data_IF_618556545923
#
_entry.id   IF_618556545923
#
_cell.length_a   1.000
_cell.length_b   1.000
_cell.length_c   1.000
_cell.angle_alpha   90.00
_cell.angle_beta   90.00
_cell.angle_gamma   90.00
#
_symmetry.space_group_name_H-M   'P 1'
#
loop_
_entity.id
_entity.type
_entity.pdbx_description
1 polymer ?
#
# COMPACT_ATOMS: atom_id res chain seq x y z
N UNK A 1 -49.76 -11.43 34.68
CA UNK A 1 -49.37 -11.91 33.32
C UNK A 1 -49.07 -10.97 32.24
N UNK A 2 -49.25 -9.55 32.04
CA UNK A 2 -48.67 -8.83 31.25
C UNK A 2 -47.24 -8.35 30.84
N UNK A 3 -46.83 -8.48 32.45
CA UNK A 3 -45.24 -7.62 32.24
C UNK A 3 -44.28 -8.88 31.85
N UNK A 4 -44.82 -10.15 31.81
CA UNK A 4 -43.72 -11.07 31.51
C UNK A 4 -43.72 -11.20 29.61
N UNK A 5 -44.82 -10.63 28.86
CA UNK A 5 -45.14 -10.72 27.57
C UNK A 5 -44.39 -9.10 26.83
N UNK A 6 -44.31 -8.27 28.06
CA UNK A 6 -43.77 -7.01 27.72
C UNK A 6 -42.21 -7.06 27.77
N UNK A 7 -41.11 -7.92 28.29
CA UNK A 7 -40.20 -8.13 28.54
C UNK A 7 -39.40 -9.34 27.35
N UNK A 8 -40.35 -9.78 26.88
CA UNK A 8 -40.43 -10.86 26.11
C UNK A 8 -40.28 -10.28 24.55
N UNK A 9 -41.12 -8.97 24.34
CA UNK A 9 -41.21 -8.18 22.91
C UNK A 9 -40.60 -7.03 23.11
N UNK A 10 -39.12 -6.88 24.25
CA UNK A 10 -38.66 -5.75 24.49
C UNK A 10 -36.91 -6.43 23.86
N UNK A 11 -36.76 -7.85 24.35
CA UNK A 11 -35.62 -8.69 24.26
C UNK A 11 -36.07 -9.26 22.91
N UNK A 12 -36.66 -9.18 22.09
CA UNK A 12 -36.76 -9.48 21.03
C UNK A 12 -36.51 -8.08 20.10
N UNK A 13 -37.10 -7.20 20.31
CA UNK A 13 -36.28 -5.54 19.41
C UNK A 13 -35.29 -5.29 19.76
N UNK A 14 -34.87 -5.89 20.81
CA UNK A 14 -33.35 -5.17 21.30
C UNK A 14 -32.60 -6.25 20.48
N UNK A 15 -32.98 -7.40 20.38
CA UNK A 15 -32.07 -8.27 19.60
C UNK A 15 -32.23 -7.73 18.08
N UNK A 16 -32.98 -7.73 17.20
CA UNK A 16 -33.07 -6.98 16.19
C UNK A 16 -32.49 -5.73 15.46
N UNK A 17 -32.30 -4.71 16.74
CA UNK A 17 -31.10 -3.37 16.86
C UNK A 17 -30.10 -3.88 16.54
N UNK A 18 -29.47 -4.52 17.95
CA UNK A 18 -28.13 -5.13 17.18
C UNK A 18 -28.01 -6.25 16.32
N UNK A 19 -28.75 -6.87 15.44
CA UNK A 19 -28.46 -7.37 14.50
C UNK A 19 -28.29 -6.16 13.39
N UNK A 20 -28.92 -5.08 13.25
CA UNK A 20 -28.64 -4.38 12.55
C UNK A 20 -27.47 -3.37 12.42
N UNK A 21 -27.37 -3.07 13.92
CA UNK A 21 -26.19 -2.08 14.07
C UNK A 21 -24.77 -3.42 13.92
N UNK A 22 -25.17 -4.34 14.01
CA UNK A 22 -23.69 -5.76 13.63
C UNK A 22 -23.64 -5.55 12.31
N UNK A 23 -24.85 -5.32 11.13
CA UNK A 23 -25.05 -5.59 9.71
C UNK A 23 -24.58 -4.76 8.74
N UNK A 24 -24.71 -3.33 9.76
CA UNK A 24 -24.30 -1.91 9.23
C UNK A 24 -22.85 -1.50 9.79
N UNK A 25 -22.35 -1.46 10.60
CA UNK A 25 -20.63 -2.01 10.85
C UNK A 25 -20.17 -2.93 9.90
N UNK A 26 -20.66 -4.53 9.85
CA UNK A 26 -20.43 -5.05 9.19
C UNK A 26 -20.03 -4.83 7.35
N UNK A 27 -21.19 -4.05 7.12
CA UNK A 27 -21.02 -3.34 5.67
C UNK A 27 -19.99 -1.68 5.32
N UNK A 28 -20.01 -1.45 6.39
CA UNK A 28 -18.76 0.08 6.78
C UNK A 28 -17.64 -1.01 6.40
N UNK A 29 -17.29 -1.87 7.31
CA UNK A 29 -16.24 -2.17 7.18
C UNK A 29 -15.70 -3.00 5.41
N UNK A 30 -16.33 -3.37 5.43
CA UNK A 30 -16.29 -3.97 4.12
C UNK A 30 -16.39 -3.08 3.04
N UNK A 31 -17.11 -2.06 2.81
CA UNK A 31 -17.31 -0.61 2.23
C UNK A 31 -15.14 -0.19 2.12
N UNK A 32 -14.79 0.08 3.38
CA UNK A 32 -13.58 1.09 3.61
C UNK A 32 -12.59 -0.21 3.37
N UNK A 33 -12.76 -1.33 3.36
CA UNK A 33 -12.03 -2.09 2.53
C UNK A 33 -11.46 -2.07 1.31
N UNK A 34 -12.72 -2.56 0.56
CA UNK A 34 -12.73 -2.22 -0.83
C UNK A 34 -12.09 -0.91 -1.39
N UNK A 35 -12.54 0.19 -0.90
CA UNK A 35 -11.87 1.60 -1.31
C UNK A 35 -10.05 1.43 -0.56
N UNK A 36 -9.83 0.64 0.18
CA UNK A 36 -8.63 0.50 0.94
C UNK A 36 -7.72 0.24 -0.64
N UNK A 37 -7.99 -0.97 -1.00
CA UNK A 37 -7.79 -1.32 -2.31
C UNK A 37 -7.61 -0.76 -3.85
N UNK A 38 -8.99 -0.29 -4.24
CA UNK A 38 -9.15 0.17 -5.57
C UNK A 38 -8.13 1.64 -5.79
N UNK A 39 -7.30 2.28 -4.33
CA UNK A 39 -5.90 3.05 -4.40
C UNK A 39 -4.73 2.67 -4.86
N UNK A 40 -4.52 1.65 -4.83
CA UNK A 40 -3.01 0.74 -4.67
C UNK A 40 -2.86 0.94 -6.07
N UNK A 41 -1.38 1.20 -5.80
CA UNK A 41 -0.78 1.75 -7.31
C UNK A 41 -0.30 0.63 -8.19
N UNK A 42 0.35 -0.23 -7.26
CA UNK A 42 1.28 -1.43 -7.50
C UNK A 42 0.45 -2.93 -7.19
N UNK A 43 0.67 -4.17 -7.67
CA UNK A 43 0.61 -5.52 -7.82
C UNK A 43 1.61 -6.31 -7.92
N UNK A 44 2.73 -6.58 -6.19
CA UNK A 44 3.54 -7.27 -6.70
C UNK A 44 3.68 -8.49 -4.99
N UNK A 45 4.32 -9.81 -6.02
CA UNK A 45 4.07 -11.12 -5.10
C UNK A 45 5.89 -10.99 -4.70
N UNK A 46 6.37 -10.79 -3.76
CA UNK A 46 6.97 -10.88 -2.82
C UNK A 46 8.05 -12.19 -3.64
N UNK A 47 7.50 -13.17 -3.65
CA UNK A 47 7.97 -14.64 -4.33
C UNK A 47 8.72 -14.46 -5.30
N UNK A 48 8.13 -13.51 -6.40
CA UNK A 48 8.77 -13.59 -8.09
C UNK A 48 9.71 -12.73 -7.71
N UNK A 49 10.19 -12.08 -6.92
CA UNK A 49 11.60 -11.16 -6.93
C UNK A 49 12.47 -11.95 -6.83
N UNK A 50 13.71 -11.83 -7.30
CA UNK A 50 15.06 -12.66 -7.28
C UNK A 50 15.75 -11.52 -6.14
N UNK A 51 15.85 -9.92 -6.79
CA UNK A 51 16.47 -9.29 -5.97
C UNK A 51 16.36 -8.06 -6.32
N UNK A 52 16.80 -6.69 -5.51
CA UNK A 52 16.22 -5.14 -5.67
C UNK A 52 17.69 -4.73 -5.95
N UNK A 53 17.80 -3.73 -6.75
CA UNK A 53 18.66 -2.87 -6.59
C UNK A 53 18.06 -1.10 -6.47
N UNK A 54 19.10 -0.90 -5.46
CA UNK A 54 18.39 0.63 -5.35
C UNK A 54 19.65 1.25 -5.56
N UNK A 55 18.85 2.50 -6.45
CA UNK A 55 19.88 3.76 -7.18
C UNK A 55 19.37 4.69 -6.74
N UNK A 56 20.59 5.40 -5.91
CA UNK A 56 20.13 7.48 -4.88
C UNK A 56 21.00 7.80 -5.97
N UNK A 57 20.55 9.01 -6.85
CA UNK A 57 20.92 9.29 -7.88
C UNK A 57 21.76 11.11 -6.99
N UNK A 58 21.28 11.33 -6.11
CA UNK A 58 22.73 12.28 -5.57
C UNK A 58 23.46 11.69 -5.29
N UNK A 59 23.62 10.75 -4.75
CA UNK A 59 25.02 9.90 -3.94
C UNK A 59 25.56 9.16 -4.44
N UNK A 60 25.66 9.07 -6.08
CA UNK A 60 25.59 8.15 -6.53
C UNK A 60 25.71 6.90 -6.65
N UNK A 61 24.82 6.28 -5.42
CA UNK A 61 24.80 5.34 -4.45
C UNK A 61 24.08 3.72 -5.68
N UNK A 62 24.32 3.01 -5.51
CA UNK A 62 23.87 1.79 -6.46
C UNK A 62 23.96 0.31 -4.84
N UNK A 63 22.97 -0.47 -4.46
CA UNK A 63 22.90 -0.81 -3.52
C UNK A 63 21.60 -2.23 -3.91
N UNK A 64 22.37 -3.45 -4.30
CA UNK A 64 21.66 -5.01 -4.62
C UNK A 64 21.73 -5.25 -2.97
N UNK A 65 20.33 -5.67 -2.66
CA UNK A 65 19.47 -6.75 -1.72
C UNK A 65 19.04 -7.75 -2.66
N UNK A 66 19.61 -9.12 -2.08
CA UNK A 66 19.02 -10.60 -2.65
C UNK A 66 18.64 -11.19 -1.36
N UNK A 67 18.52 -11.06 -0.49
CA UNK A 67 17.77 -11.70 0.76
C UNK A 67 16.72 -11.53 0.71
N UNK A 68 15.80 -12.78 1.08
CA UNK A 68 13.94 -12.94 0.87
C UNK A 68 13.41 -12.46 1.77
N UNK A 69 14.23 -12.04 2.79
CA UNK A 69 13.34 -11.12 3.97
C UNK A 69 13.47 -9.83 3.85
N UNK A 70 14.35 -8.86 3.30
CA UNK A 70 14.51 -7.37 3.17
C UNK A 70 13.58 -7.66 2.39
N UNK A 71 13.73 -8.06 0.50
CA UNK A 71 12.53 -8.06 -0.39
C UNK A 71 11.08 -8.37 0.29
N UNK A 72 10.77 -9.10 0.94
CA UNK A 72 9.18 -9.20 1.20
C UNK A 72 9.27 -7.85 2.46
N UNK A 73 10.22 -7.37 3.07
CA UNK A 73 9.52 -6.08 3.98
C UNK A 73 9.57 -4.87 2.75
N UNK A 74 10.46 -4.82 1.61
CA UNK A 74 10.21 -3.71 0.96
C UNK A 74 8.99 -3.86 0.20
N UNK A 75 8.63 -5.43 -0.17
CA UNK A 75 7.62 -5.37 -1.16
C UNK A 75 6.39 -5.38 -0.39
N UNK A 76 6.21 -5.53 0.85
CA UNK A 76 5.38 -4.97 1.89
C UNK A 76 5.65 -3.63 1.84
N UNK A 77 6.26 -3.04 1.84
CA UNK A 77 5.75 -1.31 1.79
C UNK A 77 5.31 -0.58 0.17
N UNK A 78 6.11 -1.26 -0.57
CA UNK A 78 5.81 -0.48 -1.49
C UNK A 78 4.02 -1.16 -1.99
N UNK A 79 3.59 -2.27 -1.92
CA UNK A 79 1.93 -2.49 -1.68
C UNK A 79 1.20 -1.78 -1.01
N UNK A 80 2.12 -1.06 0.03
CA UNK A 80 0.84 -0.17 1.04
C UNK A 80 0.62 1.29 0.31
N UNK A 81 1.53 1.66 -0.65
CA UNK A 81 1.19 2.88 -1.47
C UNK A 81 0.16 2.72 -2.15
N UNK A 82 -0.42 3.74 -2.43
CA UNK A 82 -1.74 4.59 -2.65
C UNK A 82 -1.22 5.85 -2.85
N UNK A 83 -1.83 6.01 -4.48
CA UNK A 83 -2.11 6.94 -5.30
C UNK A 83 -3.05 7.23 -6.28
N UNK A 84 -3.37 8.11 -6.88
CA UNK A 84 -4.02 8.62 -8.14
C UNK A 84 -3.00 8.91 -9.30
N UNK A 85 -3.60 8.41 -10.67
CA UNK A 85 -2.72 8.10 -11.61
C UNK A 85 -2.45 9.82 -12.06
N UNK A 86 -1.31 10.09 -12.40
CA UNK A 86 -1.05 11.72 -12.63
C UNK A 86 -0.77 11.62 -14.04
N UNK A 87 -1.24 12.63 -14.73
CA UNK A 87 -0.62 13.05 -16.23
C UNK A 87 0.91 14.45 -16.33
N UNK A 88 0.92 14.69 -14.90
CA UNK A 88 1.86 15.09 -14.37
C UNK A 88 2.99 14.58 -13.75
N UNK A 89 4.27 14.04 -14.89
CA UNK A 89 5.75 14.05 -13.73
C UNK A 89 6.44 15.29 -13.09
N UNK A 90 7.16 14.46 -12.15
CA UNK A 90 7.68 15.26 -10.81
C UNK A 90 8.97 16.10 -11.69
N UNK A 91 8.61 17.19 -12.66
CA UNK A 91 9.93 17.68 -13.43
C UNK A 91 11.29 18.22 -12.63
N UNK A 92 10.95 18.81 -11.21
CA UNK A 92 11.84 19.77 -10.37
C UNK A 92 11.94 19.00 -9.67
N UNK A 93 12.28 17.68 -8.77
CA UNK A 93 13.03 17.03 -8.09
C UNK A 93 14.39 17.48 -7.89
N UNK A 94 15.36 17.31 -7.28
CA UNK A 94 16.70 17.81 -6.12
C UNK A 94 16.51 16.05 -6.11
N UNK A 95 16.05 15.19 -5.47
CA UNK A 95 16.01 13.87 -5.32
C UNK A 95 15.71 13.13 -5.84
N UNK A 96 16.62 11.91 -6.57
CA UNK A 96 15.72 10.70 -7.11
C UNK A 96 16.00 9.99 -6.74
N UNK A 97 14.93 8.65 -6.33
CA UNK A 97 15.39 7.49 -5.71
C UNK A 97 14.67 6.53 -6.78
N UNK A 98 15.49 5.48 -7.10
CA UNK A 98 15.13 4.50 -8.30
C UNK A 98 15.39 2.88 -7.27
N UNK A 99 13.79 2.27 -7.63
CA UNK A 99 14.26 0.98 -7.06
C UNK A 99 13.95 0.14 -8.54
N UNK A 100 14.70 -0.79 -8.54
CA UNK A 100 14.22 -1.74 -9.99
C UNK A 100 14.38 -3.26 -9.00
N UNK A 101 12.99 -3.80 -9.20
CA UNK A 101 12.98 -5.04 -8.35
C UNK A 101 13.00 -6.26 -10.05
N UNK A 102 13.84 -7.05 -9.81
CA UNK A 102 13.97 -8.11 -10.91
C UNK A 102 13.47 -9.35 -9.99
N UNK A 103 12.62 -9.94 -11.27
CA UNK A 103 12.04 -11.12 -11.15
C UNK A 103 12.81 -12.40 -11.67
N UNK A 104 12.33 -13.59 -10.86
CA UNK A 104 13.03 -14.61 -11.14
C UNK A 104 12.79 -15.36 -13.15
N UNK A 105 11.93 -14.92 -13.52
CA UNK A 105 11.53 -14.94 -15.43
C UNK A 105 12.01 -13.98 -16.11
N UNK A 106 12.91 -13.08 -15.19
CA UNK A 106 13.59 -11.84 -16.31
C UNK A 106 12.94 -10.71 -16.60
N UNK A 107 11.75 -10.31 -15.87
CA UNK A 107 11.66 -9.22 -15.73
C UNK A 107 11.54 -8.40 -14.88
N UNK A 108 11.81 -6.97 -14.95
CA UNK A 108 11.87 -5.45 -14.10
C UNK A 108 10.46 -5.27 -14.44
N UNK A 109 10.43 -4.32 -12.97
CA UNK A 109 9.83 -3.44 -12.50
C UNK A 109 10.97 -2.26 -12.13
N UNK A 110 10.29 -1.04 -12.43
CA UNK A 110 11.16 0.11 -11.77
C UNK A 110 10.19 0.89 -11.34
N UNK A 111 10.59 1.63 -10.14
CA UNK A 111 9.93 2.55 -9.24
C UNK A 111 11.02 3.40 -9.09
N UNK A 112 10.37 4.22 -9.81
CA UNK A 112 10.92 5.73 -9.10
C UNK A 112 10.12 6.91 -8.81
N UNK A 113 10.80 7.40 -7.50
CA UNK A 113 10.01 8.61 -6.32
C UNK A 113 10.82 9.16 -6.79
N UNK A 114 9.77 10.63 -6.70
CA UNK A 114 10.20 11.97 -6.97
C UNK A 114 8.78 12.66 -5.85
N UNK A 115 9.58 13.43 -4.59
CA UNK A 115 8.61 13.99 -4.02
C UNK A 115 7.69 13.52 -3.62
N UNK A 116 6.32 14.25 -4.30
CA UNK A 116 4.75 13.27 -4.02
C UNK A 116 4.66 12.48 -4.72
N UNK A 117 5.21 12.05 -5.57
CA UNK A 117 4.98 11.34 -7.30
C UNK A 117 5.53 10.24 -6.75
N UNK A 118 5.44 9.12 -7.52
CA UNK A 118 5.88 7.85 -7.94
C UNK A 118 5.51 7.42 -9.36
N UNK A 119 6.87 7.03 -10.29
CA UNK A 119 6.67 6.28 -11.02
C UNK A 119 6.76 4.58 -11.43
N UNK A 120 6.02 4.47 -11.76
CA UNK A 120 5.56 2.87 -12.08
C UNK A 120 6.18 2.09 -13.32
N UNK A 121 7.22 1.48 -14.04
CA UNK A 121 7.23 1.03 -15.59
C UNK A 121 6.54 2.42 -16.11
N UNK A 122 7.38 3.72 -15.60
CA UNK A 122 6.66 5.20 -16.38
C UNK A 122 4.95 5.58 -16.33
N UNK A 123 4.69 5.02 -15.38
CA UNK A 123 3.19 5.67 -15.25
C UNK A 123 3.43 6.57 -13.91
N UNK A 124 2.85 7.76 -14.37
CA UNK A 124 3.21 8.48 -12.97
C UNK A 124 1.64 8.56 -12.26
N UNK A 125 2.08 8.68 -10.61
CA UNK A 125 0.70 8.89 -9.44
C UNK A 125 1.57 9.62 -8.70
N UNK A 126 0.43 10.66 -8.37
CA UNK A 126 0.39 11.33 -6.96
C UNK A 126 -0.06 11.03 -5.79
N UNK A 127 1.15 10.37 -4.70
CA UNK A 127 1.22 9.78 -3.53
C UNK A 127 -0.25 10.17 -2.70
N UNK A 128 -0.81 9.74 -2.06
CA UNK A 128 -2.14 9.65 -0.97
C UNK A 128 -1.46 10.04 0.24
N UNK A 129 -1.55 10.57 0.84
CA UNK A 129 -1.28 10.75 2.44
C UNK A 129 0.62 10.44 2.63
N UNK A 130 0.90 9.83 3.71
CA UNK A 130 2.03 9.19 4.35
C UNK A 130 2.33 7.73 3.65
N UNK A 131 1.25 7.52 2.82
CA UNK A 131 1.28 5.31 2.27
C UNK A 131 2.54 5.68 1.47
N UNK A 132 3.57 6.13 1.30
CA UNK A 132 5.27 6.17 0.45
C UNK A 132 6.16 6.31 1.77
N UNK A 133 5.74 6.42 3.27
CA UNK A 133 6.54 6.98 4.37
C UNK A 133 7.49 5.79 4.47
N UNK A 134 6.79 4.76 4.96
CA UNK A 134 7.66 3.26 5.12
C UNK A 134 8.65 2.54 3.49
N UNK A 135 8.30 2.83 2.99
CA UNK A 135 8.87 3.06 1.78
C UNK A 135 10.06 3.59 1.27
N UNK A 136 10.04 5.06 2.28
CA UNK A 136 11.05 5.95 2.02
C UNK A 136 11.65 5.72 2.96
N UNK A 137 11.53 5.62 4.56
CA UNK A 137 12.40 4.88 5.25
C UNK A 137 13.52 3.92 5.12
N UNK A 138 12.58 2.56 4.51
CA UNK A 138 13.15 1.50 3.98
C UNK A 138 14.71 1.84 2.85
N UNK A 139 14.20 2.87 2.13
CA UNK A 139 15.33 2.57 1.00
C UNK A 139 16.22 3.55 1.32
N UNK A 140 15.99 4.33 2.66
CA UNK A 140 17.26 5.13 3.03
C UNK A 140 17.99 4.28 4.15
N UNK A 141 17.12 3.19 4.74
CA UNK A 141 18.07 2.34 5.35
C UNK A 141 18.52 1.37 4.79
N UNK A 142 17.84 0.83 4.07
CA UNK A 142 19.03 -0.28 2.60
C UNK A 142 19.90 0.78 1.79
N UNK A 143 19.90 1.46 1.85
CA UNK A 143 20.85 2.62 0.92
C UNK A 143 22.13 3.12 2.18
N UNK A 144 22.28 3.03 3.13
CA UNK A 144 23.76 3.45 4.19
C UNK A 144 24.33 2.79 4.02
#
# INVERSE_FOLDING_TARGET
MNQRINDRKRKRQNRRKIKIVLLIAFLIYISSSFFAMQNRIIKINPRDIEYLEFVKYKDETMRTVNDKQSIKIMASAIKKMKGKKSTKDASESSEIRVLNLYKENGGKIEILRKNTFVSIDGIWYKIMGSSSDRFDKLFDEFTQ
#
